data_IF_496844642519
#
_entry.id   IF_496844642519
#
_cell.length_a   1.000
_cell.length_b   1.000
_cell.length_c   1.000
_cell.angle_alpha   90.00
_cell.angle_beta   90.00
_cell.angle_gamma   90.00
#
_symmetry.space_group_name_H-M   'P 1'
#
loop_
_entity.id
_entity.type
_entity.pdbx_description
1 polymer ?
#
# COMPACT_ATOMS: atom_id res chain seq x y z
N UNK A 1 -0.64 5.63 -31.45
CA UNK A 1 -0.97 5.17 -30.17
C UNK A 1 -1.20 5.46 -28.87
N UNK A 2 -2.79 5.98 -28.90
CA UNK A 2 -3.60 6.42 -27.34
C UNK A 2 -2.88 4.87 -26.31
N UNK A 3 -2.08 5.17 -25.32
CA UNK A 3 -2.30 3.83 -24.32
C UNK A 3 -3.47 4.12 -23.92
N UNK A 4 -4.29 3.21 -23.43
CA UNK A 4 -5.68 3.43 -22.97
C UNK A 4 -5.41 3.46 -21.16
N UNK A 5 -6.54 4.21 -21.08
CA UNK A 5 -6.08 4.83 -19.21
C UNK A 5 -5.34 5.55 -19.02
N UNK A 6 -5.17 6.56 -20.37
CA UNK A 6 -4.39 7.70 -19.79
C UNK A 6 -5.32 9.06 -20.14
N UNK A 7 -5.56 9.64 -19.08
CA UNK A 7 -6.52 11.18 -19.71
C UNK A 7 -5.91 12.18 -20.05
N UNK A 8 -5.84 12.67 -21.78
CA UNK A 8 -5.09 13.43 -21.97
C UNK A 8 -6.15 15.01 -22.58
N UNK A 9 -5.62 15.55 -22.05
CA UNK A 9 -6.59 17.19 -22.15
C UNK A 9 -5.96 17.99 -23.23
N UNK A 10 -6.74 18.39 -24.22
CA UNK A 10 -6.07 18.32 -25.71
C UNK A 10 -6.30 19.76 -25.91
N UNK A 11 -6.03 20.53 -24.81
CA UNK A 11 -6.02 22.20 -24.81
C UNK A 11 -5.03 22.96 -23.73
N UNK A 12 -3.53 23.13 -23.90
CA UNK A 12 -2.52 23.69 -23.51
C UNK A 12 -1.26 22.55 -23.20
N UNK A 13 -0.27 23.31 -22.90
CA UNK A 13 1.20 22.41 -22.74
C UNK A 13 0.75 21.58 -21.71
N UNK A 14 0.52 20.43 -21.57
CA UNK A 14 0.58 19.38 -20.40
C UNK A 14 1.14 19.88 -19.68
N UNK A 15 0.59 19.65 -17.94
CA UNK A 15 1.07 19.79 -16.87
C UNK A 15 1.56 19.21 -15.81
N UNK A 16 0.56 17.53 -15.96
CA UNK A 16 1.02 16.85 -15.77
C UNK A 16 0.50 15.26 -16.20
N UNK A 17 0.87 13.98 -16.44
CA UNK A 17 0.51 12.32 -16.17
C UNK A 17 -0.04 12.16 -15.67
N UNK A 18 -1.24 11.76 -16.00
CA UNK A 18 -1.41 10.98 -14.56
C UNK A 18 -2.46 9.06 -15.61
N UNK A 19 -1.46 8.51 -14.69
CA UNK A 19 -1.69 6.62 -15.13
C UNK A 19 -2.75 6.55 -14.11
N UNK A 20 -3.95 5.69 -14.73
CA UNK A 20 -5.29 5.53 -13.91
C UNK A 20 -5.65 4.04 -14.31
N UNK A 21 -5.25 3.02 -14.70
CA UNK A 21 -4.88 2.15 -15.39
C UNK A 21 -6.00 0.98 -14.25
N UNK A 22 -5.00 1.25 -13.14
CA UNK A 22 -5.37 0.48 -11.31
C UNK A 22 -6.50 0.97 -10.79
N UNK A 23 -7.59 1.96 -11.63
CA UNK A 23 -8.43 2.38 -10.82
C UNK A 23 -10.03 1.84 -11.23
N UNK A 24 -9.71 0.74 -12.55
CA UNK A 24 -10.87 0.21 -13.27
C UNK A 24 -10.12 -1.80 -12.82
N UNK A 25 -10.78 -2.91 -13.77
CA UNK A 25 -11.11 -3.69 -13.44
C UNK A 25 -10.11 -4.45 -13.86
N UNK A 26 -8.58 -3.75 -14.25
CA UNK A 26 -7.95 -4.47 -15.52
C UNK A 26 -6.83 -5.00 -14.73
N UNK A 27 -6.39 -6.35 -15.27
CA UNK A 27 -5.39 -7.12 -14.68
C UNK A 27 -4.40 -6.42 -14.30
N UNK A 28 -3.59 -7.38 -13.02
CA UNK A 28 -2.41 -6.47 -11.90
C UNK A 28 -1.20 -6.72 -13.61
N UNK A 29 -0.95 -7.21 -14.33
CA UNK A 29 0.31 -7.40 -15.19
C UNK A 29 0.02 -6.81 -16.90
N UNK A 30 -1.51 -6.09 -16.76
CA UNK A 30 -2.24 -5.27 -17.88
C UNK A 30 -1.63 -3.71 -17.47
N UNK A 31 -2.11 -3.11 -15.94
CA UNK A 31 -1.75 -1.97 -15.65
C UNK A 31 -0.05 -1.76 -15.38
N UNK A 32 0.63 -3.05 -14.72
CA UNK A 32 2.14 -2.57 -15.05
C UNK A 32 2.99 -2.49 -16.27
N UNK A 33 2.52 -3.60 -17.38
CA UNK A 33 2.75 -3.12 -18.56
C UNK A 33 2.51 -2.04 -19.18
N UNK A 34 1.24 -1.29 -18.83
CA UNK A 34 0.96 0.17 -19.15
C UNK A 34 1.90 1.16 -18.85
N UNK A 35 2.38 0.60 -17.60
CA UNK A 35 2.60 2.09 -16.83
C UNK A 35 4.50 1.77 -17.38
N UNK A 36 4.75 0.52 -17.33
CA UNK A 36 5.96 0.68 -18.27
C UNK A 36 6.36 1.06 -19.54
N UNK A 37 5.35 0.76 -20.45
CA UNK A 37 4.93 1.53 -21.69
C UNK A 37 4.83 3.04 -21.67
N UNK A 38 4.71 3.61 -20.63
CA UNK A 38 4.83 4.88 -20.45
C UNK A 38 5.86 5.34 -19.84
N UNK A 39 6.67 4.65 -18.75
CA UNK A 39 7.68 4.90 -18.04
C UNK A 39 9.01 5.04 -19.69
N UNK A 40 8.62 3.99 -20.42
CA UNK A 40 9.66 3.87 -21.86
C UNK A 40 9.52 4.90 -22.38
N UNK A 41 8.19 5.50 -22.50
CA UNK A 41 8.25 6.71 -23.33
C UNK A 41 8.68 8.02 -22.93
N UNK A 42 8.36 8.21 -21.63
CA UNK A 42 9.13 9.30 -20.65
C UNK A 42 10.59 9.21 -21.27
N UNK A 43 11.42 8.16 -20.68
CA UNK A 43 12.88 7.78 -20.67
C UNK A 43 13.40 8.17 -22.42
N UNK A 44 12.69 8.21 -23.04
CA UNK A 44 13.34 8.26 -24.66
C UNK A 44 12.54 9.48 -25.03
N UNK A 45 11.74 10.28 -24.37
CA UNK A 45 11.36 12.02 -24.02
C UNK A 45 12.70 12.75 -23.55
N UNK A 46 13.09 12.20 -22.32
CA UNK A 46 13.80 12.39 -21.20
C UNK A 46 15.70 12.37 -21.57
N UNK A 47 15.86 11.15 -22.62
CA UNK A 47 17.09 11.56 -23.48
C UNK A 47 17.12 12.36 -24.82
N UNK A 48 16.40 12.89 -25.27
CA UNK A 48 16.16 13.61 -26.01
C UNK A 48 16.06 15.71 -25.56
N UNK A 49 16.34 15.35 -24.42
CA UNK A 49 16.34 16.45 -23.70
C UNK A 49 14.67 17.67 -23.50
N UNK A 50 13.71 16.35 -24.02
CA UNK A 50 12.58 17.08 -24.14
C UNK A 50 12.07 17.51 -22.37
N UNK A 51 11.47 18.48 -22.74
CA UNK A 51 10.82 18.39 -21.00
C UNK A 51 9.57 17.71 -20.95
N UNK A 52 9.75 17.00 -19.53
CA UNK A 52 9.06 15.85 -19.10
C UNK A 52 7.74 16.67 -17.95
N UNK A 53 6.34 16.80 -18.36
CA UNK A 53 5.77 16.87 -16.98
C UNK A 53 6.11 15.74 -15.77
N UNK A 54 5.74 16.06 -14.52
CA UNK A 54 4.95 15.30 -13.38
C UNK A 54 4.52 13.84 -13.68
N UNK A 55 4.53 13.00 -13.59
CA UNK A 55 3.84 11.65 -13.61
C UNK A 55 2.96 11.19 -12.24
N UNK A 56 1.80 10.97 -12.40
CA UNK A 56 1.30 10.66 -11.31
C UNK A 56 0.80 9.10 -11.55
N UNK A 57 1.09 7.47 -10.59
CA UNK A 57 0.33 6.57 -11.01
C UNK A 57 -0.05 6.37 -9.54
N UNK A 58 -1.61 6.01 -9.94
CA UNK A 58 -2.52 6.09 -9.33
C UNK A 58 -3.41 4.68 -8.81
N UNK A 59 -3.00 4.09 -7.56
CA UNK A 59 -3.78 3.44 -7.26
C UNK A 59 -5.03 3.53 -5.96
N UNK A 60 -5.57 2.87 -6.00
CA UNK A 60 -7.30 2.39 -4.93
C UNK A 60 -6.94 1.59 -3.82
N UNK A 61 -7.31 2.34 -2.05
CA UNK A 61 -6.91 1.44 -1.10
C UNK A 61 -5.66 0.44 -1.25
N UNK A 62 -4.75 0.14 -1.71
CA UNK A 62 -3.49 -0.70 -1.49
C UNK A 62 -2.60 -0.29 -0.88
N UNK A 63 -2.59 0.72 -0.12
CA UNK A 63 -1.04 1.39 0.44
C UNK A 63 -1.51 1.74 1.94
N UNK A 64 -2.58 2.26 2.27
CA UNK A 64 -2.67 2.85 3.55
C UNK A 64 -4.28 2.90 4.07
N UNK A 65 -4.90 2.66 5.21
CA UNK A 65 -6.02 3.19 5.52
C UNK A 65 -7.32 1.54 5.65
N UNK A 66 -7.94 1.86 4.55
CA UNK A 66 -9.25 1.10 4.29
C UNK A 66 -8.29 -0.01 3.08
N UNK A 67 -7.39 -0.82 3.46
CA UNK A 67 -7.28 -2.12 2.35
C UNK A 67 -8.15 -2.69 1.95
N UNK A 68 -8.53 -2.54 0.36
CA UNK A 68 -9.53 -3.25 -0.47
C UNK A 68 -8.75 -3.94 -1.12
N UNK A 69 -7.32 -4.64 -1.50
CA UNK A 69 -6.76 -4.94 -2.10
C UNK A 69 -5.09 -5.00 -2.64
N UNK A 70 -4.66 -6.03 -2.92
CA UNK A 70 -3.33 -5.48 -3.20
C UNK A 70 -2.51 -6.01 -4.46
N UNK A 71 -3.76 -5.90 -5.38
CA UNK A 71 -3.80 -6.29 -6.51
C UNK A 71 -2.76 -5.61 -7.64
N UNK A 72 -3.13 -3.89 -7.47
CA UNK A 72 -2.05 -2.89 -8.30
C UNK A 72 -1.13 -2.68 -7.34
N UNK A 73 -0.65 -2.76 -6.22
CA UNK A 73 0.05 -2.47 -5.14
C UNK A 73 1.62 -2.70 -5.97
N UNK A 74 1.78 -3.29 -7.59
CA UNK A 74 3.32 -3.40 -7.51
C UNK A 74 3.93 -2.58 -8.25
N UNK A 75 2.73 -1.57 -8.81
CA UNK A 75 2.74 -0.15 -9.63
C UNK A 75 4.13 0.48 -8.66
N UNK A 76 3.48 0.55 -7.63
CA UNK A 76 4.62 1.23 -6.49
C UNK A 76 6.13 0.47 -5.97
N UNK A 77 6.02 -0.67 -6.38
CA UNK A 77 7.13 -1.31 -6.07
C UNK A 77 8.28 -0.79 -8.20
N UNK A 78 7.45 -1.08 -9.29
CA UNK A 78 8.17 -0.38 -10.38
C UNK A 78 7.84 1.27 -10.76
N UNK A 79 7.21 1.91 -9.61
CA UNK A 79 7.20 3.15 -9.64
C UNK A 79 9.33 3.89 -8.94
N UNK A 80 9.08 2.81 -7.54
CA UNK A 80 10.41 3.13 -6.89
C UNK A 80 11.65 2.46 -7.76
N UNK A 81 11.90 1.73 -8.41
CA UNK A 81 12.75 1.24 -9.29
C UNK A 81 13.16 2.29 -10.58
N UNK A 82 11.97 2.90 -10.83
CA UNK A 82 12.06 3.77 -12.49
C UNK A 82 12.64 5.09 -11.44
N UNK A 83 11.91 5.35 -10.26
CA UNK A 83 12.83 6.67 -9.64
C UNK A 83 14.29 6.61 -9.11
N UNK A 84 14.95 5.73 -9.03
CA UNK A 84 16.17 5.25 -8.61
C UNK A 84 17.17 5.11 -9.78
N UNK A 85 16.63 4.85 -11.03
CA UNK A 85 17.48 4.46 -12.57
C UNK A 85 17.40 5.57 -12.94
N UNK A 86 16.02 6.71 -13.15
CA UNK A 86 16.36 7.78 -13.69
C UNK A 86 15.58 9.44 -12.61
N UNK A 87 16.41 9.57 -11.77
CA UNK A 87 16.20 10.71 -10.80
C UNK A 87 15.29 12.14 -11.32
N UNK A 88 15.59 12.23 -12.33
CA UNK A 88 15.25 13.73 -13.06
C UNK A 88 13.96 14.14 -13.04
N UNK A 89 13.32 12.42 -13.95
CA UNK A 89 12.11 12.45 -13.77
C UNK A 89 11.43 12.51 -12.41
N UNK A 90 10.20 13.85 -12.33
CA UNK A 90 9.37 13.53 -11.70
C UNK A 90 8.04 12.63 -11.21
N UNK A 91 8.49 11.32 -10.91
CA UNK A 91 7.07 10.37 -11.28
C UNK A 91 7.19 10.23 -9.25
N UNK A 92 4.82 10.13 -8.89
CA UNK A 92 4.82 10.06 -7.78
C UNK A 92 3.69 8.95 -8.04
N UNK A 93 3.91 8.30 -6.70
CA UNK A 93 2.73 7.29 -6.41
C UNK A 93 1.33 8.29 -5.93
N UNK A 94 0.26 8.10 -5.59
CA UNK A 94 -0.89 8.49 -5.40
C UNK A 94 -1.96 6.87 -5.02
N UNK A 95 -1.85 6.49 -3.61
CA UNK A 95 -3.20 5.57 -3.39
C UNK A 95 -4.21 6.46 -3.25
N UNK A 96 -5.20 6.68 -3.76
CA UNK A 96 -6.72 6.59 -3.09
C UNK A 96 -7.20 6.10 -2.27
N UNK A 97 -8.02 6.94 -0.94
CA UNK A 97 -8.83 6.17 0.32
C UNK A 97 -9.64 5.15 -0.47
N UNK A 98 -9.23 3.85 0.25
CA UNK A 98 -9.84 2.66 -0.04
C UNK A 98 -11.85 2.75 0.31
N UNK A 99 -12.16 3.90 1.19
CA UNK A 99 -13.59 4.46 1.14
C UNK A 99 -14.53 4.51 0.43
N UNK A 100 -13.44 5.34 -0.67
CA UNK A 100 -14.47 5.30 -2.27
C UNK A 100 -14.85 4.28 -2.76
N UNK A 101 -16.12 4.45 -2.85
CA UNK A 101 -16.68 3.07 -3.85
C UNK A 101 -17.12 3.31 -5.03
N UNK A 102 -18.09 4.44 -5.45
CA UNK A 102 -18.08 4.96 -6.74
C UNK A 102 -16.99 5.59 -7.49
N UNK A 103 -16.89 5.48 -9.54
CA UNK A 103 -16.29 5.84 -9.76
C UNK A 103 -16.33 7.37 -9.69
N UNK A 104 -17.79 8.19 -9.65
CA UNK A 104 -17.53 9.71 -9.65
C UNK A 104 -16.85 9.89 -7.98
N UNK A 105 -16.91 9.17 -7.16
CA UNK A 105 -16.19 9.64 -5.62
C UNK A 105 -14.96 9.57 -6.22
N UNK A 106 -14.41 8.58 -6.67
CA UNK A 106 -12.68 8.10 -6.95
C UNK A 106 -12.29 9.93 -8.07
N UNK A 107 -13.03 9.74 -9.29
CA UNK A 107 -13.15 10.90 -9.65
C UNK A 107 -12.78 12.11 -9.14
N UNK A 108 -13.55 12.88 -8.26
CA UNK A 108 -13.53 13.60 -7.64
C UNK A 108 -12.31 13.38 -6.41
N UNK A 109 -12.32 12.17 -5.91
CA UNK A 109 -10.77 12.23 -4.62
C UNK A 109 -9.60 12.42 -5.39
N UNK A 110 -9.65 12.23 -6.74
CA UNK A 110 -8.60 12.12 -7.67
C UNK A 110 -8.01 13.66 -7.59
N UNK A 111 -9.08 14.34 -8.26
CA UNK A 111 -8.86 15.68 -8.78
C UNK A 111 -8.34 16.40 -7.62
N UNK A 112 -9.05 16.04 -6.47
CA UNK A 112 -9.30 17.33 -5.22
C UNK A 112 -7.64 17.02 -4.70
N UNK A 113 -6.75 15.53 -4.62
CA UNK A 113 -5.33 15.55 -4.39
C UNK A 113 -4.35 15.59 -5.23
N UNK A 114 -4.39 15.87 -6.61
CA UNK A 114 -3.95 16.48 -7.45
C UNK A 114 -3.35 17.90 -7.42
N UNK A 115 -4.66 18.46 -6.72
CA UNK A 115 -4.43 19.57 -6.68
C UNK A 115 -3.73 19.96 -5.56
N UNK A 116 -4.22 19.41 -4.55
CA UNK A 116 -3.31 19.24 -3.45
C UNK A 116 -1.92 19.60 -3.12
N UNK A 117 -1.75 18.44 -3.81
CA UNK A 117 -0.41 17.78 -3.92
C UNK A 117 0.06 18.26 -5.09
N UNK A 118 -0.21 19.85 -5.79
CA UNK A 118 0.50 19.88 -7.05
C UNK A 118 2.07 20.08 -6.44
N UNK A 119 2.34 20.81 -5.47
CA UNK A 119 3.94 21.25 -4.79
C UNK A 119 4.48 20.50 -3.83
N UNK A 120 4.11 18.82 -3.75
CA UNK A 120 4.23 18.10 -2.58
C UNK A 120 5.83 17.83 -2.89
N UNK A 121 6.42 17.82 -1.94
CA UNK A 121 7.78 16.81 -2.46
C UNK A 121 8.18 15.65 -2.28
N UNK A 122 6.39 14.95 -1.56
CA UNK A 122 6.70 13.86 -1.61
C UNK A 122 6.46 12.90 -2.82
N UNK A 123 7.08 11.58 -3.11
CA UNK A 123 6.98 10.91 -4.28
C UNK A 123 6.26 9.37 -4.11
N UNK A 124 5.51 9.40 -2.32
CA UNK A 124 4.67 8.37 -2.58
C UNK A 124 3.26 8.69 -1.43
N UNK A 125 2.56 8.98 -1.71
CA UNK A 125 1.14 9.47 -1.06
C UNK A 125 -0.11 8.51 -0.79
N UNK A 126 -0.30 8.50 -0.04
CA UNK A 126 -1.95 7.65 0.32
C UNK A 126 -2.49 8.26 1.12
N UNK A 127 -4.30 7.78 1.05
CA UNK A 127 -4.99 8.73 1.13
C UNK A 127 -5.83 8.07 1.93
N UNK A 128 -5.82 8.81 3.48
CA UNK A 128 -6.89 8.02 4.53
C UNK A 128 -7.55 9.18 5.14
N UNK A 129 -8.89 9.60 4.98
CA UNK A 129 -8.90 11.07 5.61
C UNK A 129 -8.17 12.00 5.19
N UNK A 130 -6.50 12.03 5.17
CA UNK A 130 -5.84 12.98 5.28
C UNK A 130 -4.12 12.10 4.20
N UNK A 131 -3.51 13.05 3.50
CA UNK A 131 -2.42 12.63 3.20
C UNK A 131 -1.31 12.22 4.21
N UNK A 132 -0.89 11.16 3.65
CA UNK A 132 -0.19 10.11 4.38
C UNK A 132 1.25 9.56 3.35
N UNK A 133 2.43 9.85 3.88
CA UNK A 133 3.55 9.69 3.04
C UNK A 133 4.44 8.35 4.11
N UNK A 134 5.19 7.30 3.48
CA UNK A 134 5.56 6.49 3.67
C UNK A 134 6.91 7.11 4.39
N UNK A 135 7.11 6.51 5.47
CA UNK A 135 8.85 6.32 5.83
C UNK A 135 9.51 5.22 6.91
N UNK A 136 10.37 4.88 6.40
CA UNK A 136 11.35 3.71 6.63
C UNK A 136 11.45 3.86 8.15
N UNK A 137 11.62 2.79 9.12
CA UNK A 137 11.70 3.45 10.41
C UNK A 137 12.26 2.04 11.17
N UNK A 138 12.98 1.89 11.70
CA UNK A 138 13.55 0.67 12.48
C UNK A 138 12.42 0.05 13.45
N UNK A 139 11.89 -1.05 13.23
CA UNK A 139 10.94 -1.76 13.51
C UNK A 139 11.88 -2.10 15.12
N UNK A 140 10.62 -1.94 16.44
CA UNK A 140 10.95 -2.19 17.77
C UNK A 140 10.18 -3.49 17.85
N UNK A 141 9.98 -3.96 16.77
CA UNK A 141 9.12 -5.25 16.84
C UNK A 141 10.56 -6.84 17.11
N UNK A 142 10.41 -7.12 18.67
CA UNK A 142 11.28 -8.34 18.80
C UNK A 142 10.99 -9.28 18.13
N UNK A 143 11.86 -10.25 17.52
CA UNK A 143 11.64 -11.79 16.78
C UNK A 143 11.09 -12.54 18.32
N UNK A 144 9.85 -12.81 18.30
CA UNK A 144 9.31 -13.45 19.35
C UNK A 144 9.65 -15.26 19.61
N UNK A 145 10.50 -15.13 20.77
CA UNK A 145 10.61 -16.47 21.13
C UNK A 145 9.22 -17.06 21.22
N UNK A 146 9.06 -18.63 21.48
CA UNK A 146 8.02 -19.38 21.67
C UNK A 146 7.34 -18.53 22.84
N UNK A 147 5.86 -17.99 22.50
CA UNK A 147 4.85 -17.41 23.46
C UNK A 147 3.95 -18.02 23.86
N UNK A 148 3.70 -17.99 25.27
CA UNK A 148 2.31 -18.24 25.66
C UNK A 148 1.26 -17.11 26.02
N UNK A 149 0.16 -16.75 26.05
CA UNK A 149 -0.80 -15.62 26.37
C UNK A 149 -1.23 -15.71 27.87
N UNK A 150 -0.11 -15.31 28.46
CA UNK A 150 -0.39 -15.01 30.45
C UNK A 150 -2.04 -14.04 30.49
N UNK A 151 -2.94 -14.68 31.74
CA UNK A 151 -3.33 -13.59 32.23
C UNK A 151 -2.97 -13.67 33.61
N UNK A 152 -2.75 -12.30 33.64
CA UNK A 152 -2.50 -12.22 35.37
C UNK A 152 -3.13 -12.36 36.52
N UNK A 153 -4.65 -11.31 36.02
CA UNK A 153 -5.48 -11.33 37.02
C UNK A 153 -6.95 -11.70 36.58
N UNK A 154 -8.05 -12.08 36.37
CA UNK A 154 -9.26 -11.84 35.78
C UNK A 154 -10.13 -10.47 35.93
N UNK A 155 -11.24 -9.64 35.64
CA UNK A 155 -11.78 -9.24 35.25
C UNK A 155 -11.27 -8.07 34.55
N UNK A 156 -10.17 -8.28 33.67
CA UNK A 156 -10.24 -7.19 32.01
C UNK A 156 -9.29 -7.69 31.09
N UNK A 157 -9.55 -7.84 29.94
CA UNK A 157 -8.32 -7.88 28.66
C UNK A 157 -7.40 -7.24 28.78
N UNK A 158 -6.84 -6.04 29.56
CA UNK A 158 -5.44 -5.74 29.86
C UNK A 158 -4.65 -6.44 31.09
N UNK A 159 -5.40 -7.39 31.05
CA UNK A 159 -4.60 -8.28 32.27
C UNK A 159 -3.87 -9.39 30.94
N UNK A 160 -4.20 -9.55 29.61
CA UNK A 160 -3.83 -10.21 28.63
C UNK A 160 -2.35 -10.07 28.45
N UNK A 161 -1.13 -10.64 28.50
CA UNK A 161 -0.03 -10.11 27.60
C UNK A 161 1.34 -11.19 27.29
N UNK A 162 1.27 -10.87 26.54
CA UNK A 162 2.15 -12.42 25.40
C UNK A 162 3.65 -12.36 26.87
N UNK A 163 3.60 -13.77 27.36
CA UNK A 163 4.92 -13.56 27.90
C UNK A 163 5.97 -14.95 27.22
N UNK A 164 6.97 -14.77 27.60
CA UNK A 164 8.06 -16.02 26.98
C UNK A 164 7.41 -17.20 27.55
N UNK A 165 7.50 -18.53 26.39
CA UNK A 165 7.60 -19.88 27.07
C UNK A 165 9.04 -20.24 27.15
N UNK A 166 9.49 -20.00 28.25
CA UNK A 166 10.81 -20.25 28.39
C UNK A 166 11.17 -21.93 28.64
N UNK A 167 10.67 -22.81 28.31
CA UNK A 167 11.10 -24.15 28.31
C UNK A 167 9.77 -24.66 27.27
N UNK A 168 10.44 -24.90 26.67
CA UNK A 168 9.67 -26.43 25.63
C UNK A 168 9.84 -27.81 26.13
N UNK A 169 8.53 -28.02 26.34
CA UNK A 169 8.89 -29.72 26.84
C UNK A 169 8.64 -30.95 25.99
N UNK A 170 9.65 -31.34 25.46
CA UNK A 170 9.29 -32.90 24.83
C UNK A 170 7.94 -32.95 24.99
N UNK A 171 6.90 -33.46 23.96
CA UNK A 171 6.10 -34.85 23.75
C UNK A 171 6.33 -35.91 24.78
N UNK A 172 5.45 -36.51 25.62
CA UNK A 172 5.63 -37.65 25.81
C UNK A 172 4.78 -38.71 25.20
N UNK A 173 4.76 -40.14 25.24
CA UNK A 173 4.16 -41.37 24.75
C UNK A 173 3.26 -41.10 23.27
N UNK A 174 2.03 -40.53 23.18
CA UNK A 174 1.23 -40.32 22.55
C UNK A 174 0.59 -38.56 22.09
N UNK A 175 1.63 -37.83 22.77
CA UNK A 175 2.02 -36.03 22.52
C UNK A 175 2.37 -36.21 21.25
N UNK A 176 1.90 -35.02 20.80
CA UNK A 176 2.50 -34.32 19.67
C UNK A 176 2.63 -32.55 20.15
N UNK A 177 3.87 -32.09 19.22
CA UNK A 177 3.81 -30.48 19.63
C UNK A 177 3.60 -30.11 18.09
N UNK A 178 2.86 -29.09 18.21
CA UNK A 178 2.23 -28.04 17.44
C UNK A 178 2.58 -27.10 17.05
N UNK A 179 2.59 -26.24 15.86
CA UNK A 179 3.73 -25.02 15.49
C UNK A 179 1.76 -24.09 15.41
N UNK A 180 0.71 -23.42 16.11
CA UNK A 180 -0.03 -22.81 16.13
C UNK A 180 0.31 -21.89 15.32
N UNK A 181 -0.56 -21.13 14.52
CA UNK A 181 -0.34 -20.60 13.61
C UNK A 181 -1.95 -19.38 13.64
N UNK A 182 -2.77 -20.17 14.49
CA UNK A 182 -4.28 -19.46 14.96
C UNK A 182 -5.00 -19.90 15.72
N UNK A 183 -5.79 -19.54 16.71
CA UNK A 183 -6.32 -20.14 17.63
C UNK A 183 -7.40 -19.30 17.57
N UNK A 184 -8.83 -20.22 17.64
CA UNK A 184 -10.32 -19.58 17.94
C UNK A 184 -10.78 -19.53 19.11
N UNK A 185 -11.36 -18.53 19.21
CA UNK A 185 -11.68 -18.00 20.50
C UNK A 185 -13.09 -18.33 20.52
N UNK A 186 -13.19 -18.50 21.50
CA UNK A 186 -14.70 -19.35 22.05
C UNK A 186 -15.15 -18.19 23.19
N UNK A 187 -16.67 -17.97 23.26
CA UNK A 187 -17.34 -17.41 24.48
C UNK A 187 -17.23 -17.71 25.55
N UNK A 188 -16.56 -18.85 26.15
CA UNK A 188 -16.13 -19.21 27.49
C UNK A 188 -14.69 -18.54 28.03
N UNK A 189 -14.26 -18.06 26.61
CA UNK A 189 -12.50 -17.71 26.78
C UNK A 189 -12.75 -16.37 27.01
N UNK A 190 -13.88 -15.48 26.93
CA UNK A 190 -14.60 -14.13 27.15
C UNK A 190 -15.03 -13.65 28.40
N UNK A 191 -15.48 -14.93 29.09
CA UNK A 191 -16.03 -14.92 30.37
C UNK A 191 -14.96 -15.37 31.46
N UNK A 192 -13.68 -15.71 31.04
CA UNK A 192 -12.62 -16.32 31.51
C UNK A 192 -11.95 -15.00 32.33
N UNK A 193 -11.82 -13.64 30.85
CA UNK A 193 -10.95 -13.14 31.00
C UNK A 193 -11.75 -11.51 31.54
N UNK A 194 -12.94 -11.43 31.63
CA UNK A 194 -13.79 -10.78 32.21
C UNK A 194 -14.40 -11.19 33.86
#
# INVERSE_FOLDING_TARGET
DTVEGVLLDPGSSFTSIVHVAALGEAHEMEVVQSALQLMQVILKRASSKLAVPPVWCVTHGTQHGTIRSYLHSGLWGLARTFRAEEPSVKLHCLDLDGTLSSPEALAAGLKQWLIALKETVETEVAIAGSAFASRLSRSKAKPQKPLELLMSMRGSLSNLRPVVQESRRAPKGSEVELRVRAVGLNFRDVLNVM
#
